data_IF_777034319916
#
_entry.id   IF_777034319916
#
_cell.length_a   1.000
_cell.length_b   1.000
_cell.length_c   1.000
_cell.angle_alpha   90.00
_cell.angle_beta   90.00
_cell.angle_gamma   90.00
#
_symmetry.space_group_name_H-M   'P 1'
#
loop_
_entity.id
_entity.type
_entity.pdbx_description
1 polymer ?
#
# COMPACT_ATOMS: atom_id res chain seq x y z
N UNK A 1 10.28 -13.11 -19.79
CA UNK A 1 10.68 -12.61 -18.74
C UNK A 1 9.54 -11.71 -17.59
N UNK A 2 9.69 -10.55 -18.08
CA UNK A 2 9.14 -9.00 -17.62
C UNK A 2 7.48 -9.60 -16.90
N UNK A 3 6.65 -10.55 -18.00
CA UNK A 3 5.32 -10.41 -17.39
C UNK A 3 5.20 -11.36 -16.46
N UNK A 4 6.09 -12.27 -16.13
CA UNK A 4 6.22 -13.83 -14.89
C UNK A 4 7.25 -13.52 -13.56
N UNK A 5 7.62 -11.61 -13.83
CA UNK A 5 8.26 -10.90 -12.64
C UNK A 5 7.54 -11.38 -11.43
N UNK A 6 6.45 -11.86 -10.80
CA UNK A 6 5.98 -12.51 -9.62
C UNK A 6 6.30 -13.53 -9.33
N UNK A 7 7.20 -14.35 -10.09
CA UNK A 7 7.93 -15.39 -9.71
C UNK A 7 8.98 -15.16 -8.88
N UNK A 8 9.73 -13.55 -9.01
CA UNK A 8 11.20 -13.14 -8.63
C UNK A 8 10.95 -12.05 -8.03
N UNK A 9 11.81 -11.57 -7.73
CA UNK A 9 11.98 -10.05 -6.65
C UNK A 9 12.00 -9.05 -7.62
N UNK A 10 11.46 -8.56 -8.80
CA UNK A 10 11.35 -7.29 -9.41
C UNK A 10 10.76 -5.89 -8.98
N UNK A 11 11.39 -4.58 -9.44
CA UNK A 11 11.23 -3.41 -8.73
C UNK A 11 9.94 -3.08 -9.60
N UNK A 12 8.54 -2.15 -8.55
CA UNK A 12 7.37 -2.06 -9.62
C UNK A 12 8.04 -0.77 -10.19
N UNK A 13 9.17 -0.02 -10.35
CA UNK A 13 8.96 0.66 -11.49
C UNK A 13 10.21 0.42 -12.66
N UNK A 14 10.50 -0.81 -12.66
CA UNK A 14 11.75 -1.70 -13.52
C UNK A 14 11.19 -1.09 -15.21
N UNK A 15 9.51 -1.16 -15.27
CA UNK A 15 9.19 -0.76 -16.62
C UNK A 15 9.42 0.58 -17.41
N UNK A 16 8.53 1.32 -16.17
CA UNK A 16 8.83 2.87 -16.30
C UNK A 16 9.82 3.29 -16.66
N UNK A 17 11.14 3.07 -15.95
CA UNK A 17 12.92 3.29 -16.17
C UNK A 17 13.12 2.64 -17.71
N UNK A 18 12.93 1.50 -17.49
CA UNK A 18 13.49 0.86 -18.57
C UNK A 18 12.89 1.19 -20.02
N UNK A 19 11.14 1.73 -20.18
CA UNK A 19 10.90 2.15 -20.97
C UNK A 19 11.29 4.10 -21.63
N UNK A 20 12.13 4.22 -20.88
CA UNK A 20 13.40 6.00 -20.41
C UNK A 20 14.23 5.54 -20.69
N UNK A 21 14.75 4.68 -20.97
CA UNK A 21 16.40 4.33 -21.28
C UNK A 21 16.92 5.26 -22.19
N UNK A 22 16.03 5.66 -23.19
CA UNK A 22 16.55 6.76 -23.97
C UNK A 22 17.04 8.56 -23.41
N UNK A 23 15.59 8.41 -22.63
CA UNK A 23 15.79 9.78 -22.40
C UNK A 23 17.07 9.89 -20.61
N UNK A 24 17.31 8.61 -19.95
CA UNK A 24 17.57 8.55 -18.87
C UNK A 24 19.67 8.62 -19.02
N UNK A 25 19.58 8.19 -20.47
CA UNK A 25 21.42 8.12 -20.91
C UNK A 25 21.77 9.31 -21.34
N UNK A 26 21.26 10.37 -21.46
CA UNK A 26 21.48 12.13 -21.84
C UNK A 26 22.57 12.74 -20.88
N UNK A 27 23.68 12.77 -20.78
CA UNK A 27 24.43 13.80 -20.27
C UNK A 27 24.20 14.49 -19.37
N UNK A 28 23.08 15.22 -19.71
CA UNK A 28 22.54 16.17 -19.38
C UNK A 28 20.73 16.30 -18.49
N UNK A 29 20.99 14.39 -18.35
CA UNK A 29 19.78 14.43 -17.92
C UNK A 29 19.06 14.78 -16.13
N UNK A 30 18.35 15.73 -16.02
CA UNK A 30 17.64 15.88 -14.30
C UNK A 30 16.28 15.11 -14.53
N UNK A 31 16.04 14.23 -13.33
CA UNK A 31 14.71 13.51 -13.33
C UNK A 31 14.24 14.83 -12.69
N UNK A 32 13.19 14.15 -13.31
CA UNK A 32 11.58 14.58 -13.07
C UNK A 32 11.05 14.46 -11.75
N UNK A 33 10.25 15.51 -11.16
CA UNK A 33 9.53 14.75 -10.19
C UNK A 33 8.81 13.51 -9.71
N UNK A 34 8.11 13.19 -10.98
CA UNK A 34 7.70 11.89 -11.41
C UNK A 34 8.82 10.73 -11.35
N UNK A 35 9.97 11.54 -11.57
CA UNK A 35 11.24 9.81 -11.69
C UNK A 35 11.67 10.14 -10.80
N UNK A 36 11.19 10.84 -9.62
CA UNK A 36 11.74 11.01 -7.95
C UNK A 36 10.60 10.20 -7.41
N UNK A 37 9.62 10.60 -7.51
CA UNK A 37 8.32 9.72 -7.10
C UNK A 37 8.12 8.12 -7.26
N UNK A 38 9.01 7.86 -8.79
CA UNK A 38 9.32 6.33 -9.03
C UNK A 38 10.26 5.90 -8.07
N UNK A 39 11.22 5.96 -8.21
CA UNK A 39 12.48 6.00 -7.54
C UNK A 39 12.62 4.98 -6.13
N UNK A 40 12.80 3.63 -6.04
CA UNK A 40 12.54 3.15 -5.21
C UNK A 40 13.92 3.01 -4.08
N UNK A 41 13.93 3.34 -3.08
CA UNK A 41 14.70 3.98 -1.96
C UNK A 41 13.75 3.29 -1.32
N UNK A 42 14.92 2.11 -0.79
CA UNK A 42 14.34 1.07 0.54
C UNK A 42 15.05 2.03 2.06
N UNK A 43 13.88 2.35 2.48
CA UNK A 43 13.29 3.13 4.06
C UNK A 43 14.48 2.18 5.13
N UNK A 44 15.68 2.54 5.88
CA UNK A 44 16.08 2.15 6.94
C UNK A 44 16.04 3.15 7.77
N UNK A 45 15.55 3.01 9.09
CA UNK A 45 15.61 3.83 10.16
C UNK A 45 13.92 4.46 10.24
N UNK A 46 14.12 5.83 10.83
CA UNK A 46 13.10 6.62 11.17
C UNK A 46 13.56 7.92 10.14
N UNK A 47 12.56 8.79 9.52
CA UNK A 47 12.63 9.80 9.11
C UNK A 47 11.55 11.04 9.61
N UNK A 48 11.96 12.09 9.74
CA UNK A 48 10.92 13.23 10.34
C UNK A 48 10.80 14.22 9.05
N UNK A 49 9.22 14.39 8.59
CA UNK A 49 9.64 15.81 7.94
C UNK A 49 8.45 16.47 8.59
N UNK A 50 8.65 18.16 9.12
CA UNK A 50 7.75 19.05 9.33
C UNK A 50 7.21 19.45 8.39
N UNK A 51 5.81 19.73 8.28
CA UNK A 51 5.17 20.84 7.76
C UNK A 51 4.39 21.79 8.06
N UNK A 52 3.81 22.33 7.53
CA UNK A 52 2.28 23.47 7.57
C UNK A 52 1.43 23.76 6.25
N UNK A 53 0.37 23.35 6.77
CA UNK A 53 -1.12 23.34 5.67
C UNK A 53 -2.03 24.37 6.48
N UNK A 54 -2.61 25.42 5.91
CA UNK A 54 -3.69 26.63 6.37
C UNK A 54 -3.30 26.71 7.88
N UNK A 55 -2.16 26.86 8.74
CA UNK A 55 -1.72 26.58 9.83
C UNK A 55 -1.68 25.60 10.99
N UNK A 56 -2.27 24.73 10.24
CA UNK A 56 -1.95 23.79 11.02
C UNK A 56 -0.49 22.63 11.04
N UNK A 57 0.12 22.58 11.52
CA UNK A 57 1.75 21.70 11.36
C UNK A 57 0.99 20.16 11.60
N UNK A 58 2.11 19.42 10.67
CA UNK A 58 2.42 18.17 10.72
C UNK A 58 3.58 17.74 11.04
N UNK A 59 3.90 16.64 11.62
CA UNK A 59 4.76 16.33 12.09
C UNK A 59 4.68 14.92 11.45
N UNK A 60 5.40 14.22 10.65
CA UNK A 60 5.37 12.94 10.08
C UNK A 60 6.33 12.24 10.07
N UNK A 61 6.48 11.08 10.84
CA UNK A 61 7.52 10.20 10.94
C UNK A 61 7.46 8.87 9.60
N UNK A 62 8.26 8.71 8.61
CA UNK A 62 8.34 7.55 7.83
C UNK A 62 9.13 6.83 8.65
N UNK A 63 8.60 5.21 8.78
CA UNK A 63 9.73 4.02 9.57
C UNK A 63 9.75 3.42 8.23
N UNK A 64 11.05 2.78 8.23
CA UNK A 64 11.15 1.40 7.07
C UNK A 64 10.06 0.14 7.94
N UNK A 65 9.64 -0.32 6.87
CA UNK A 65 8.64 -1.50 6.93
C UNK A 65 8.55 -3.06 6.53
N UNK A 66 10.11 -3.28 6.85
CA UNK A 66 11.08 -4.16 6.25
C UNK A 66 10.53 -4.94 8.42
N UNK A 67 10.92 -6.57 7.72
CA UNK A 67 10.79 -7.19 9.08
C UNK A 67 12.09 -6.49 10.14
N UNK A 68 13.28 -6.65 9.70
CA UNK A 68 14.10 -5.78 10.29
C UNK A 68 14.02 -4.94 11.06
N UNK A 69 13.15 -3.77 10.80
CA UNK A 69 13.28 -2.49 10.65
C UNK A 69 12.17 -2.39 11.84
N UNK A 70 11.14 -3.43 11.50
CA UNK A 70 9.97 -3.06 12.91
C UNK A 70 10.40 -2.92 14.26
N UNK A 71 11.23 -3.39 15.12
CA UNK A 71 11.66 -3.08 16.21
C UNK A 71 11.44 -1.39 16.37
N UNK A 72 12.30 -0.97 15.31
CA UNK A 72 12.46 0.39 15.69
C UNK A 72 10.96 1.77 16.00
N UNK A 73 9.62 0.73 15.36
CA UNK A 73 8.51 1.30 15.63
C UNK A 73 8.11 1.60 16.70
N UNK A 74 8.75 1.37 18.22
CA UNK A 74 8.14 1.66 19.00
C UNK A 74 8.91 2.86 19.73
N UNK A 75 9.84 3.39 19.30
CA UNK A 75 10.41 4.69 18.89
C UNK A 75 9.32 5.97 18.49
N UNK A 76 8.43 5.88 17.47
CA UNK A 76 7.56 6.60 17.70
C UNK A 76 6.14 6.35 17.58
N UNK A 77 6.15 5.50 19.03
CA UNK A 77 4.77 5.28 19.35
C UNK A 77 4.02 6.85 20.72
N UNK A 78 4.68 7.55 20.66
CA UNK A 78 4.47 8.35 21.69
C UNK A 78 4.26 9.57 21.30
N UNK A 79 2.44 10.06 21.50
CA UNK A 79 2.07 11.11 21.35
C UNK A 79 1.77 11.38 19.62
N UNK A 80 1.37 9.71 18.89
CA UNK A 80 0.34 9.68 17.71
C UNK A 80 -0.15 10.39 17.68
N UNK A 81 -0.75 11.56 16.90
CA UNK A 81 -2.56 11.67 16.23
C UNK A 81 -2.77 10.67 15.70
N UNK A 82 -2.55 9.69 14.43
CA UNK A 82 -3.22 8.92 13.97
C UNK A 82 -2.02 8.15 13.30
N UNK A 83 -2.13 7.00 12.86
CA UNK A 83 -1.38 5.99 11.68
C UNK A 83 -1.58 5.70 10.59
N UNK A 84 -0.81 6.41 9.71
CA UNK A 84 -1.23 6.11 8.00
C UNK A 84 -0.33 4.71 7.67
N UNK A 85 -1.59 3.69 7.74
CA UNK A 85 -0.85 2.48 7.22
C UNK A 85 -1.01 2.03 5.47
N UNK A 86 -0.08 1.72 4.43
CA UNK A 86 0.04 1.89 3.85
C UNK A 86 0.06 0.18 3.51
N UNK A 87 -0.47 0.04 2.51
CA UNK A 87 -0.58 -1.48 1.70
C UNK A 87 -0.19 -1.25 0.24
N UNK A 88 0.53 -2.11 -0.31
CA UNK A 88 0.78 -2.31 -1.41
C UNK A 88 -0.67 -3.56 -2.29
N UNK A 89 -1.57 -2.70 -2.55
CA UNK A 89 -2.71 -3.74 -3.13
C UNK A 89 -2.28 -4.33 -4.44
N UNK A 90 -1.76 -3.96 -5.49
CA UNK A 90 -1.09 -4.54 -6.41
C UNK A 90 -0.49 -5.54 -5.82
N UNK A 91 0.03 -5.95 -4.89
CA UNK A 91 0.93 -7.00 -4.87
C UNK A 91 0.51 -8.32 -4.07
N UNK A 92 -0.53 -8.66 -4.36
CA UNK A 92 -1.90 -10.09 -4.08
C UNK A 92 -1.08 -11.75 -4.72
N UNK A 93 -0.15 -11.09 -5.60
CA UNK A 93 0.32 -12.24 -6.51
C UNK A 93 1.67 -12.31 -6.43
N UNK A 94 2.38 -11.58 -5.41
CA UNK A 94 3.87 -11.09 -5.11
C UNK A 94 4.05 -12.07 -3.21
N UNK A 95 5.24 -12.57 -3.59
CA UNK A 95 5.86 -13.05 -2.08
C UNK A 95 6.96 -11.67 -1.64
N UNK A 96 7.38 -11.46 0.07
CA UNK A 96 8.02 -10.68 0.54
C UNK A 96 9.58 -11.29 0.10
N UNK A 97 10.82 -10.07 0.10
CA UNK A 97 11.89 -10.05 0.13
C UNK A 97 12.61 -11.20 1.04
N UNK A 98 11.70 -11.23 2.15
CA UNK A 98 12.35 -11.91 3.06
C UNK A 98 12.91 -13.10 3.21
N UNK A 99 11.88 -13.75 3.06
CA UNK A 99 11.60 -15.02 3.06
C UNK A 99 11.64 -16.20 1.69
N UNK A 100 11.21 -15.22 0.77
CA UNK A 100 10.45 -15.39 -0.65
C UNK A 100 9.53 -16.35 -0.50
N UNK A 101 9.03 -16.20 0.22
CA UNK A 101 7.62 -17.48 0.19
C UNK A 101 6.55 -16.80 0.80
N UNK A 102 6.57 -15.91 1.97
CA UNK A 102 5.16 -15.36 2.35
C UNK A 102 4.08 -14.05 1.63
N UNK A 103 3.46 -14.46 1.43
CA UNK A 103 2.43 -13.58 0.27
C UNK A 103 2.55 -12.00 0.97
N UNK A 104 3.03 -10.82 -0.12
CA UNK A 104 2.93 -9.42 0.58
C UNK A 104 1.39 -8.92 1.40
N UNK A 105 0.67 -9.08 0.56
CA UNK A 105 -0.97 -9.07 1.11
C UNK A 105 -0.82 -9.55 2.41
N UNK A 106 -0.42 -10.59 2.09
CA UNK A 106 -0.93 -11.69 4.07
C UNK A 106 0.00 -11.15 4.55
N UNK A 107 1.21 -10.49 4.31
CA UNK A 107 2.60 -9.93 5.22
C UNK A 107 1.37 -8.54 5.93
N UNK A 108 0.83 -7.83 4.84
CA UNK A 108 0.28 -6.49 5.36
C UNK A 108 -0.94 -6.81 6.15
N UNK A 109 -1.50 -7.94 5.72
CA UNK A 109 -2.90 -8.07 7.00
C UNK A 109 -2.22 -8.17 8.60
N UNK A 110 -1.28 -9.49 8.10
CA UNK A 110 -0.53 -9.91 9.15
C UNK A 110 -0.07 -8.65 9.94
N UNK A 111 0.36 -7.65 9.36
CA UNK A 111 1.06 -6.30 10.33
C UNK A 111 0.37 -5.51 10.82
N UNK A 112 -1.13 -5.19 9.67
CA UNK A 112 -2.37 -4.32 10.13
C UNK A 112 -3.02 -4.82 11.16
N UNK A 113 -3.00 -6.22 11.68
CA UNK A 113 -3.92 -7.16 12.52
C UNK A 113 -2.81 -6.94 13.84
N UNK A 114 -1.66 -6.80 13.86
CA UNK A 114 -0.66 -6.85 14.66
C UNK A 114 -0.58 -4.93 15.25
N UNK A 115 -0.61 -4.26 14.61
CA UNK A 115 -0.70 -2.85 14.93
C UNK A 115 -2.02 -2.77 15.24
N UNK A 116 -3.15 -2.70 15.06
CA UNK A 116 -4.73 -2.81 15.38
C UNK A 116 -4.59 -3.53 16.31
N UNK A 117 -4.76 -4.39 17.09
CA UNK A 117 -4.69 -5.08 18.46
C UNK A 117 -3.47 -4.22 19.34
N UNK A 118 -2.80 -3.54 19.02
CA UNK A 118 -1.45 -3.41 19.53
C UNK A 118 -1.53 -2.07 20.94
N UNK A 119 -1.60 -2.85 22.12
CA UNK A 119 -2.05 -2.02 23.23
C UNK A 119 -1.43 -0.72 23.82
N UNK A 120 -0.25 -0.63 22.95
CA UNK A 120 0.11 1.00 23.23
C UNK A 120 -0.87 1.63 22.38
N UNK A 121 -1.51 1.15 21.23
CA UNK A 121 -1.79 1.76 19.96
C UNK A 121 -3.53 1.81 20.27
N UNK A 122 -4.37 1.42 21.56
CA UNK A 122 -5.32 1.05 21.23
C UNK A 122 -6.26 1.97 20.83
N UNK A 123 -6.19 3.22 21.37
CA UNK A 123 -6.82 4.69 21.16
C UNK A 123 -6.54 5.38 20.03
N UNK A 124 -5.05 5.03 19.09
CA UNK A 124 -4.51 5.45 18.07
C UNK A 124 -5.77 5.18 16.49
N UNK A 125 -6.18 5.85 16.03
CA UNK A 125 -6.69 5.63 14.92
C UNK A 125 -5.98 4.96 13.75
N UNK A 126 -6.45 4.67 12.96
CA UNK A 126 -5.43 4.15 11.40
C UNK A 126 -5.97 4.70 10.27
N UNK A 127 -5.76 5.36 9.41
CA UNK A 127 -5.89 5.81 8.23
C UNK A 127 -4.97 4.76 6.65
N UNK A 128 -5.77 4.24 6.46
CA UNK A 128 -5.62 3.25 5.55
C UNK A 128 -5.30 3.27 4.51
N UNK A 129 -4.18 3.52 3.72
CA UNK A 129 -3.72 3.89 2.28
C UNK A 129 -3.85 1.81 1.45
N UNK A 130 -4.94 2.09 0.58
CA UNK A 130 -5.14 1.33 -0.31
C UNK A 130 -4.50 1.26 -1.36
N UNK A 131 -2.73 1.41 -1.48
CA UNK A 131 -2.18 2.23 -2.64
C UNK A 131 -2.18 1.15 -3.42
N UNK A 132 -1.07 1.77 -4.90
CA UNK A 132 -0.94 1.39 -6.37
C UNK A 132 -2.17 0.76 -6.90
N UNK A 133 -3.67 1.45 -6.99
CA UNK A 133 -4.36 1.39 -7.68
C UNK A 133 -4.19 1.34 -8.90
N UNK A 134 -3.07 1.63 -9.64
CA UNK A 134 -3.07 1.71 -10.97
C UNK A 134 -2.75 0.76 -10.92
N UNK A 135 -1.71 -0.07 -10.37
CA UNK A 135 -1.04 -1.12 -11.13
C UNK A 135 -2.01 -2.19 -10.52
N UNK A 136 -2.74 -2.26 -9.24
CA UNK A 136 -4.23 -3.14 -8.95
C UNK A 136 -5.27 -3.11 -10.76
N UNK A 137 -4.82 -2.22 -10.74
CA UNK A 137 -6.38 -2.31 -12.08
C UNK A 137 -5.63 -2.56 -13.42
N UNK A 138 -4.18 -2.23 -14.07
CA UNK A 138 -3.68 -3.17 -15.08
C UNK A 138 -3.71 -4.42 -14.53
N UNK A 139 -3.21 -4.87 -13.25
CA UNK A 139 -2.50 -6.61 -13.23
C UNK A 139 -4.28 -7.20 -13.35
N UNK A 140 -5.24 -6.50 -12.74
CA UNK A 140 -6.75 -6.75 -12.72
C UNK A 140 -7.01 -6.93 -14.27
N UNK A 141 -7.40 -6.13 -14.93
CA UNK A 141 -7.91 -6.23 -16.40
C UNK A 141 -7.22 -6.85 -17.28
N UNK A 142 -5.71 -7.19 -16.92
CA UNK A 142 -4.81 -8.08 -18.11
C UNK A 142 -5.29 -9.35 -17.77
N UNK A 143 -5.58 -10.09 -16.43
CA UNK A 143 -6.63 -11.44 -16.16
C UNK A 143 -5.36 -12.11 -16.09
N UNK A 144 -4.14 -12.14 -15.92
CA UNK A 144 -3.21 -13.48 -15.90
C UNK A 144 -2.70 -13.80 -14.76
N UNK A 145 -3.23 -13.11 -13.70
CA UNK A 145 -2.71 -13.43 -12.27
C UNK A 145 -4.16 -13.13 -11.36
N UNK A 146 -5.10 -14.04 -10.93
CA UNK A 146 -6.74 -14.03 -10.86
C UNK A 146 -6.05 -13.97 -9.21
N UNK A 147 -7.42 -12.84 -8.08
CA UNK A 147 -6.87 -12.86 -7.28
C UNK A 147 -6.95 -14.19 -6.21
N UNK A 148 -8.22 -14.99 -6.64
CA UNK A 148 -8.87 -16.24 -6.79
C UNK A 148 -7.68 -17.08 -6.53
N UNK A 149 -6.33 -17.18 -7.14
CA UNK A 149 -5.66 -18.28 -7.07
C UNK A 149 -4.58 -17.74 -5.72
N UNK A 150 -4.68 -16.47 -5.08
CA UNK A 150 -4.08 -16.61 -3.59
C UNK A 150 -4.94 -16.28 -2.50
N UNK A 151 -5.96 -15.71 -3.12
CA UNK A 151 -7.26 -15.39 -2.06
C UNK A 151 -8.55 -16.47 -2.39
N UNK A 152 -8.55 -17.32 -2.08
CA UNK A 152 -9.93 -18.42 -2.50
C UNK A 152 -11.67 -17.64 -2.09
N UNK A 153 -11.47 -16.97 -1.13
CA UNK A 153 -12.48 -16.31 -0.82
C UNK A 153 -13.08 -14.82 -1.58
N UNK A 154 -11.89 -14.29 -2.74
CA UNK A 154 -12.22 -13.49 -3.65
C UNK A 154 -13.48 -14.07 -4.68
N UNK A 155 -13.25 -15.58 -4.36
CA UNK A 155 -14.30 -16.80 -5.99
C UNK A 155 -15.92 -16.13 -5.34
N UNK A 156 -16.09 -15.73 -4.04
CA UNK A 156 -17.48 -15.57 -3.54
C UNK A 156 -17.91 -14.73 -3.29
N UNK A 157 -16.62 -13.26 -3.44
CA UNK A 157 -16.89 -12.41 -3.10
C UNK A 157 -17.85 -11.40 -3.77
N UNK A 158 -18.58 -10.64 -3.74
CA UNK A 158 -19.55 -9.44 -4.36
C UNK A 158 -19.11 -8.08 -3.74
N UNK A 159 -19.17 -7.32 -5.12
CA UNK A 159 -18.85 -5.95 -4.38
C UNK A 159 -19.93 -5.57 -3.87
N UNK A 160 -19.71 -4.67 -2.69
CA UNK A 160 -20.96 -4.04 -1.56
C UNK A 160 -21.90 -3.06 -1.98
N UNK A 161 -22.85 -2.79 -2.00
CA UNK A 161 -23.98 -2.00 -2.49
C UNK A 161 -23.60 -0.50 -2.05
N UNK A 162 -23.00 -0.16 -0.98
CA UNK A 162 -22.22 1.03 -0.76
C UNK A 162 -20.75 1.14 -1.53
N UNK A 163 -20.52 0.31 -2.70
CA UNK A 163 -19.13 1.23 -2.95
C UNK A 163 -19.53 1.74 -4.43
N UNK A 164 -18.97 3.19 -3.77
CA UNK A 164 -18.72 4.19 -4.91
C UNK A 164 -17.76 4.17 -5.83
N UNK A 165 -17.53 3.39 -7.06
CA UNK A 165 -16.62 3.44 -7.90
C UNK A 165 -16.28 4.53 -8.48
N UNK A 166 -14.91 5.02 -9.09
CA UNK A 166 -14.30 6.15 -9.66
C UNK A 166 -15.42 6.17 -11.55
N UNK A 167 -15.62 6.99 -12.30
CA UNK A 167 -16.33 7.37 -13.03
C UNK A 167 -15.06 6.56 -14.02
N UNK A 168 -16.06 5.49 -14.93
CA UNK A 168 -15.12 4.78 -16.16
C UNK A 168 -14.57 3.54 -15.49
N UNK A 169 -14.58 3.34 -14.13
CA UNK A 169 -13.96 2.10 -13.87
C UNK A 169 -14.78 1.04 -13.63
N UNK A 170 -13.57 0.18 -14.14
CA UNK A 170 -14.31 -1.23 -14.50
C UNK A 170 -14.79 -1.68 -13.11
N UNK A 171 -16.00 -2.91 -13.61
CA UNK A 171 -16.69 -3.39 -12.25
C UNK A 171 -15.50 -4.48 -11.75
N UNK A 172 -14.96 -4.71 -12.46
CA UNK A 172 -13.64 -6.25 -12.16
C UNK A 172 -12.87 -5.40 -10.85
N UNK A 173 -12.07 -3.73 -11.33
CA UNK A 173 -11.38 -3.62 -10.78
C UNK A 173 -11.91 -2.96 -9.47
N UNK A 174 -13.49 -2.27 -9.56
CA UNK A 174 -14.36 -2.12 -8.39
C UNK A 174 -14.29 -3.29 -7.76
N UNK A 175 -14.37 -4.65 -7.82
CA UNK A 175 -14.47 -5.82 -7.22
C UNK A 175 -13.47 -6.12 -6.80
N UNK A 176 -12.44 -5.98 -7.31
CA UNK A 176 -10.76 -6.17 -6.54
C UNK A 176 -10.18 -5.73 -5.14
N UNK A 177 -10.61 -3.94 -5.56
CA UNK A 177 -10.06 -3.05 -4.60
C UNK A 177 -11.03 -2.99 -3.33
N UNK A 178 -12.50 -3.00 -3.78
CA UNK A 178 -12.80 -3.88 -2.20
C UNK A 178 -12.74 -4.98 -1.68
N UNK A 179 -12.62 -5.73 -2.40
CA UNK A 179 -12.36 -7.12 -1.69
C UNK A 179 -11.05 -7.11 -0.65
N UNK A 180 -9.83 -6.05 -1.31
CA UNK A 180 -8.68 -5.72 -0.53
C UNK A 180 -9.02 -4.85 0.51
N UNK A 181 -10.17 -3.90 0.71
CA UNK A 181 -10.60 -2.95 1.49
C UNK A 181 -11.04 -3.98 2.95
N UNK A 182 -12.32 -4.70 2.11
CA UNK A 182 -13.08 -5.44 3.40
C UNK A 182 -11.75 -6.54 4.35
N UNK A 183 -10.90 -6.95 3.43
CA UNK A 183 -9.56 -8.03 4.32
C UNK A 183 -9.23 -7.63 5.47
N UNK A 184 -8.94 -5.79 5.69
CA UNK A 184 -8.75 -5.23 6.34
C UNK A 184 -9.54 -4.94 7.46
N UNK A 185 -10.82 -4.37 6.85
CA UNK A 185 -11.96 -3.84 7.49
C UNK A 185 -12.27 -4.78 8.31
N UNK A 186 -12.14 -6.29 7.80
CA UNK A 186 -12.49 -7.54 9.08
C UNK A 186 -11.92 -7.46 10.10
N UNK A 187 -10.84 -7.23 9.84
CA UNK A 187 -9.54 -7.08 11.51
C UNK A 187 -9.85 -5.86 12.31
N UNK A 188 -10.25 -4.76 11.50
CA UNK A 188 -10.29 -3.20 12.46
C UNK A 188 -12.20 -3.79 13.15
N UNK A 189 -13.26 -4.46 12.75
CA UNK A 189 -14.58 -4.32 13.27
C UNK A 189 -14.48 -5.75 13.89
N UNK A 190 -13.41 -6.51 13.70
CA UNK A 190 -13.54 -7.65 15.05
C UNK A 190 -13.07 -7.99 16.57
N UNK A 191 -12.82 -6.27 16.82
CA UNK A 191 -12.75 -6.17 18.10
C UNK A 191 -12.86 -4.91 18.84
N UNK A 192 -13.73 -4.06 18.24
CA UNK A 192 -14.23 -2.91 18.19
C UNK A 192 -14.83 -2.67 19.98
N UNK A 193 -14.01 -2.05 20.58
CA UNK A 193 -14.37 -1.70 22.05
C UNK A 193 -15.06 0.30 21.38
N UNK A 194 -15.46 0.34 20.47
CA UNK A 194 -15.48 1.88 20.13
C UNK A 194 -14.18 2.96 20.18
N UNK A 195 -12.90 2.69 20.71
CA UNK A 195 -12.01 3.66 21.11
C UNK A 195 -11.29 4.37 19.63
N UNK A 196 -10.78 3.72 18.93
CA UNK A 196 -10.32 4.25 17.77
C UNK A 196 -11.30 3.31 16.40
N UNK A 197 -10.65 3.80 15.34
CA UNK A 197 -11.02 3.93 14.07
C UNK A 197 -10.36 3.57 12.95
N UNK A 198 -10.55 2.84 11.84
CA UNK A 198 -9.92 2.77 10.78
C UNK A 198 -10.69 3.95 9.49
N UNK A 199 -9.69 4.16 8.89
CA UNK A 199 -10.44 5.30 8.13
C UNK A 199 -9.91 4.83 6.56
N UNK A 200 -10.55 3.99 5.62
CA UNK A 200 -9.53 3.21 4.53
C UNK A 200 -9.68 4.22 3.19
N UNK A 201 -9.07 4.56 2.36
CA UNK A 201 -8.86 5.11 1.33
C UNK A 201 -7.95 4.52 0.50
N UNK A 202 -8.47 4.82 -1.14
CA UNK A 202 -8.22 4.37 -2.45
C UNK A 202 -6.60 5.09 -2.84
N UNK A 203 -5.82 4.72 -2.96
CA UNK A 203 -4.27 5.78 -3.49
C UNK A 203 -3.69 5.46 -4.53
N UNK A 204 -2.71 6.09 -4.99
CA UNK A 204 -2.08 6.38 -6.00
C UNK A 204 -1.08 7.38 -5.63
N UNK A 205 0.46 6.89 -4.89
CA UNK A 205 1.34 7.52 -4.16
C UNK A 205 2.22 8.39 -5.19
N UNK A 206 2.13 7.75 -6.15
CA UNK A 206 2.74 8.42 -7.82
C UNK A 206 1.78 9.62 -8.14
N UNK A 207 0.45 9.53 -7.97
CA UNK A 207 0.23 10.41 -8.57
C UNK A 207 -0.61 11.70 -7.67
N UNK A 208 0.07 12.78 -7.86
CA UNK A 208 0.15 14.31 -7.41
C UNK A 208 -1.34 15.03 -7.30
N UNK A 209 -2.13 14.52 -7.99
CA UNK A 209 -3.52 14.73 -8.21
C UNK A 209 -4.60 14.42 -7.16
N UNK A 210 -4.23 12.66 -7.17
CA UNK A 210 -5.13 12.40 -6.25
C UNK A 210 -4.78 12.55 -4.81
N UNK A 211 -5.69 13.42 -4.21
CA UNK A 211 -6.28 13.80 -2.95
C UNK A 211 -7.84 14.80 -2.67
#
# INVERSE_FOLDING_TARGET
CYERSNEYQLIDCAQYFLDKIDVIKQDDYVPSDQDLLRCRVLTSGIFETKFQVDKVNFHMFDVGGQRDERRKWIQCFNDVTAIIFVVASSSYNMVIREDNQTNRLQEALNLFKSIWNNRWLRTISVILFLNKQDLLAEKVLAGKSKIEDYFPEFARYTTPEDATPEPGEDPRVTRAKYFIRDEFLRISTASGDGRHYCYPHFTCAVDTETS
#
